data_IF_487603124552
#
_entry.id   IF_487603124552
#
_cell.length_a   1.000
_cell.length_b   1.000
_cell.length_c   1.000
_cell.angle_alpha   90.00
_cell.angle_beta   90.00
_cell.angle_gamma   90.00
#
_symmetry.space_group_name_H-M   'P 1'
#
loop_
_entity.id
_entity.type
_entity.pdbx_description
1 polymer ?
#
# COMPACT_ATOMS: atom_id res chain seq x y z
N UNK A 1 77.30 -10.18 -36.22
CA UNK A 1 78.54 -9.67 -36.57
C UNK A 1 78.05 -8.28 -36.55
N UNK A 2 79.02 -7.92 -35.64
CA UNK A 2 79.04 -6.15 -35.38
C UNK A 2 79.69 -5.43 -36.14
N UNK A 3 78.31 -3.91 -36.09
CA UNK A 3 79.42 -3.48 -35.88
C UNK A 3 78.03 -1.70 -35.71
N UNK A 4 78.52 -1.10 -34.60
CA UNK A 4 77.92 -0.62 -33.94
C UNK A 4 78.73 1.42 -34.31
N UNK A 5 77.28 1.98 -34.66
CA UNK A 5 77.88 3.78 -34.70
C UNK A 5 77.12 4.46 -34.01
N UNK A 6 77.87 4.17 -32.83
CA UNK A 6 77.29 5.42 -32.02
C UNK A 6 77.47 6.46 -32.10
N UNK A 7 76.89 7.85 -32.79
CA UNK A 7 76.85 9.20 -32.70
C UNK A 7 75.79 9.87 -32.20
N UNK A 8 75.18 9.70 -30.84
CA UNK A 8 74.57 10.67 -29.93
C UNK A 8 75.36 11.59 -29.28
N UNK A 9 75.50 12.74 -29.87
CA UNK A 9 76.18 14.07 -29.45
C UNK A 9 75.39 14.36 -27.87
N UNK A 10 76.19 14.56 -26.83
CA UNK A 10 75.57 15.24 -25.40
C UNK A 10 75.01 16.25 -25.52
N UNK A 11 73.66 16.28 -25.32
CA UNK A 11 72.94 17.06 -24.75
C UNK A 11 73.32 18.48 -23.79
N UNK A 12 73.50 19.29 -23.71
CA UNK A 12 74.37 20.00 -22.93
C UNK A 12 74.17 19.33 -21.54
N UNK A 13 75.83 19.40 -20.83
CA UNK A 13 75.49 19.11 -19.10
C UNK A 13 74.93 20.41 -18.85
N UNK A 14 74.05 20.81 -17.94
CA UNK A 14 73.75 21.50 -17.45
C UNK A 14 74.72 22.75 -16.83
N UNK A 15 75.23 23.70 -17.36
CA UNK A 15 75.63 24.30 -16.67
C UNK A 15 75.63 24.78 -15.01
N UNK A 16 76.50 24.59 -14.51
CA UNK A 16 76.87 25.08 -13.14
C UNK A 16 76.90 26.45 -12.54
N UNK A 17 76.90 27.17 -13.51
CA UNK A 17 76.47 28.74 -13.77
C UNK A 17 74.68 28.83 -13.91
N UNK A 18 73.90 27.91 -13.67
CA UNK A 18 72.87 28.15 -14.17
C UNK A 18 71.77 29.07 -13.13
N UNK A 19 71.24 29.99 -13.07
CA UNK A 19 70.41 30.99 -11.86
C UNK A 19 69.68 29.86 -11.64
N UNK A 20 69.09 29.17 -12.30
CA UNK A 20 67.99 28.39 -11.30
C UNK A 20 68.45 27.21 -9.93
N UNK A 21 69.48 27.10 -10.20
CA UNK A 21 69.94 25.93 -9.32
C UNK A 21 70.49 26.78 -7.45
N UNK A 22 70.08 28.49 -7.82
CA UNK A 22 70.17 29.36 -6.34
C UNK A 22 68.18 29.72 -6.07
N UNK A 23 67.34 29.24 -6.60
CA UNK A 23 66.26 29.81 -6.45
C UNK A 23 66.01 28.48 -5.32
N UNK A 24 65.04 29.35 -3.74
CA UNK A 24 65.18 28.70 -3.00
C UNK A 24 63.28 27.97 -3.50
N UNK A 25 63.41 26.52 -2.65
CA UNK A 25 61.99 25.86 -3.56
C UNK A 25 61.26 26.79 -2.47
N UNK A 26 61.36 27.01 -1.41
CA UNK A 26 60.45 27.34 -0.31
C UNK A 26 59.87 28.88 -0.95
N UNK A 27 60.98 29.91 -1.49
CA UNK A 27 60.41 30.82 -2.09
C UNK A 27 59.37 30.81 -3.36
N UNK A 28 59.72 29.73 -3.91
CA UNK A 28 58.84 29.23 -5.21
C UNK A 28 57.55 28.73 -4.23
N UNK A 29 57.27 28.13 -3.60
CA UNK A 29 56.04 27.63 -3.08
C UNK A 29 55.32 29.01 -2.36
N UNK A 30 55.98 30.03 -1.67
CA UNK A 30 55.72 31.34 -1.14
C UNK A 30 54.92 31.76 -2.34
N UNK A 31 55.77 32.17 -3.74
CA UNK A 31 54.62 32.87 -4.72
C UNK A 31 53.95 32.33 -5.67
N UNK A 32 53.90 30.98 -5.13
CA UNK A 32 52.72 30.16 -5.64
C UNK A 32 51.52 30.06 -4.88
N UNK A 33 51.40 30.24 -3.66
CA UNK A 33 50.37 30.58 -2.61
C UNK A 33 49.62 31.64 -2.86
N UNK A 34 48.64 31.35 -3.21
CA UNK A 34 47.69 32.42 -3.77
C UNK A 34 47.23 33.69 -2.59
N UNK A 35 47.52 34.78 -2.98
CA UNK A 35 47.56 36.00 -2.58
C UNK A 35 45.98 36.26 -2.20
N UNK A 36 45.03 35.63 -3.01
CA UNK A 36 43.87 36.16 -2.42
C UNK A 36 42.87 34.71 -3.00
N UNK A 37 42.19 34.43 -2.08
CA UNK A 37 40.73 33.02 -2.41
C UNK A 37 40.56 33.50 -3.83
N UNK A 38 40.50 32.19 -4.65
CA UNK A 38 39.59 32.20 -5.52
C UNK A 38 38.39 32.86 -5.88
N UNK A 39 37.94 33.75 -6.85
CA UNK A 39 36.39 33.49 -6.90
C UNK A 39 35.69 33.14 -7.83
N UNK A 40 36.11 32.28 -8.05
CA UNK A 40 35.47 31.03 -8.60
C UNK A 40 34.50 30.32 -7.82
N UNK A 41 32.89 30.52 -8.56
CA UNK A 41 31.82 29.87 -7.28
C UNK A 41 31.78 28.66 -7.37
N UNK A 42 31.64 27.42 -6.45
CA UNK A 42 31.73 26.15 -6.44
C UNK A 42 30.92 25.66 -7.35
N UNK A 43 31.32 24.21 -7.88
CA UNK A 43 30.93 24.24 -9.01
C UNK A 43 29.46 23.19 -8.55
N UNK A 44 28.98 22.47 -7.81
CA UNK A 44 28.45 21.74 -6.80
C UNK A 44 26.53 22.60 -7.26
N UNK A 45 26.86 24.06 -7.15
CA UNK A 45 25.21 24.51 -6.49
C UNK A 45 25.15 25.46 -8.23
N UNK A 46 26.20 25.39 -9.07
CA UNK A 46 26.01 25.43 -10.47
C UNK A 46 25.29 24.52 -11.34
N UNK A 47 25.90 23.48 -10.77
CA UNK A 47 25.76 22.03 -11.67
C UNK A 47 23.93 21.90 -11.45
N UNK A 48 23.77 21.64 -10.44
CA UNK A 48 22.42 21.75 -9.55
C UNK A 48 21.34 22.67 -10.01
N UNK A 49 21.87 23.66 -10.26
CA UNK A 49 21.00 25.12 -10.95
C UNK A 49 20.46 24.75 -12.61
N UNK A 50 21.46 24.21 -13.16
CA UNK A 50 21.77 23.68 -14.62
C UNK A 50 21.09 22.59 -14.56
N UNK A 51 20.99 21.35 -13.99
CA UNK A 51 20.29 19.98 -14.11
C UNK A 51 18.81 20.31 -13.22
N UNK A 52 18.62 21.58 -12.71
CA UNK A 52 17.15 21.23 -12.38
C UNK A 52 16.23 22.31 -13.19
N UNK A 53 16.99 23.27 -13.69
CA UNK A 53 16.72 24.18 -15.09
C UNK A 53 16.85 23.11 -16.14
N UNK A 54 16.77 22.03 -16.66
CA UNK A 54 16.95 21.26 -17.78
C UNK A 54 17.80 21.69 -18.68
N UNK A 55 19.19 22.36 -18.48
CA UNK A 55 20.12 23.39 -19.04
C UNK A 55 20.90 21.57 -19.67
N UNK A 56 20.65 21.62 -21.22
CA UNK A 56 22.08 20.86 -21.73
C UNK A 56 21.63 19.06 -21.72
N UNK A 57 20.32 18.79 -21.56
CA UNK A 57 20.00 17.29 -21.37
C UNK A 57 20.88 16.51 -22.26
N UNK A 58 21.33 14.93 -21.79
CA UNK A 58 22.18 14.17 -22.53
C UNK A 58 20.99 12.83 -22.68
N UNK A 59 20.00 12.84 -22.21
CA UNK A 59 19.46 11.33 -22.46
C UNK A 59 17.48 12.04 -22.69
N UNK A 60 16.75 11.78 -24.05
CA UNK A 60 15.66 11.39 -23.90
C UNK A 60 15.14 9.86 -23.73
N UNK A 61 13.86 9.78 -22.73
CA UNK A 61 13.32 8.98 -22.15
C UNK A 61 12.06 8.56 -23.34
N UNK A 62 11.63 8.05 -24.08
CA UNK A 62 10.02 7.93 -24.73
C UNK A 62 9.32 6.48 -24.19
N UNK A 63 8.33 7.49 -23.80
CA UNK A 63 7.48 6.41 -23.50
C UNK A 63 5.69 6.59 -24.06
N UNK A 64 5.51 5.22 -24.64
CA UNK A 64 4.48 6.07 -25.19
C UNK A 64 4.59 6.52 -26.38
N UNK A 65 3.86 7.57 -26.51
CA UNK A 65 3.42 8.95 -27.11
C UNK A 65 4.57 10.20 -26.94
N UNK A 66 4.86 9.85 -25.57
CA UNK A 66 5.67 11.11 -25.17
C UNK A 66 7.64 10.96 -25.32
N UNK A 67 7.88 11.96 -25.20
CA UNK A 67 9.11 12.06 -25.08
C UNK A 67 9.85 13.08 -23.88
N UNK A 68 10.39 12.79 -23.27
CA UNK A 68 10.95 13.53 -21.72
C UNK A 68 12.83 13.76 -21.97
N UNK A 69 12.74 14.81 -21.66
CA UNK A 69 14.61 15.70 -21.43
C UNK A 69 14.83 15.32 -20.09
N UNK A 70 15.94 14.53 -20.22
CA UNK A 70 16.84 14.19 -18.61
C UNK A 70 18.30 14.21 -18.85
N UNK A 71 18.99 14.65 -17.34
CA UNK A 71 19.98 14.07 -17.35
C UNK A 71 20.31 12.45 -16.97
N UNK A 72 21.18 12.24 -18.03
CA UNK A 72 21.91 10.64 -17.31
C UNK A 72 22.35 10.78 -16.38
N UNK A 73 23.18 11.48 -15.43
CA UNK A 73 24.13 11.39 -14.49
C UNK A 73 23.18 10.88 -13.59
N UNK A 74 22.17 11.85 -12.61
CA UNK A 74 21.13 11.91 -12.12
C UNK A 74 20.60 10.60 -11.53
N UNK A 75 20.36 10.02 -13.20
CA UNK A 75 19.06 8.69 -13.60
C UNK A 75 20.25 7.64 -12.88
N UNK A 76 21.43 7.58 -13.07
CA UNK A 76 22.51 6.67 -12.93
C UNK A 76 22.74 6.78 -11.38
N UNK A 77 23.03 7.64 -10.92
CA UNK A 77 23.76 7.80 -9.45
C UNK A 77 22.56 7.09 -8.05
N UNK A 78 20.86 6.84 -9.05
CA UNK A 78 19.66 6.95 -8.11
C UNK A 78 19.13 5.98 -8.69
N UNK A 79 18.80 5.14 -9.91
CA UNK A 79 18.20 4.33 -10.66
C UNK A 79 19.49 3.11 -11.21
N UNK A 80 19.66 2.12 -10.48
CA UNK A 80 20.02 0.69 -11.07
C UNK A 80 19.53 0.23 -12.42
N UNK A 81 18.46 0.69 -12.56
CA UNK A 81 18.26 0.10 -14.15
C UNK A 81 18.78 1.22 -15.02
N UNK A 82 19.02 2.42 -15.33
CA UNK A 82 20.25 3.32 -15.91
C UNK A 82 21.50 3.07 -15.65
N UNK A 83 21.69 2.62 -14.64
CA UNK A 83 23.30 2.89 -14.09
C UNK A 83 23.50 1.51 -15.04
N UNK A 84 22.87 -0.05 -15.27
CA UNK A 84 22.88 -0.92 -15.50
C UNK A 84 22.71 -0.93 -17.04
N UNK A 85 21.73 -1.04 -17.71
CA UNK A 85 20.64 -0.54 -18.89
C UNK A 85 21.56 0.55 -19.90
N UNK A 86 21.75 1.81 -19.68
CA UNK A 86 21.83 2.72 -20.09
C UNK A 86 23.39 3.10 -20.25
N UNK A 87 23.97 3.52 -21.46
CA UNK A 87 25.53 3.17 -21.86
C UNK A 87 25.47 5.02 -22.22
N UNK A 88 26.66 5.33 -21.31
CA UNK A 88 27.34 7.09 -21.96
C UNK A 88 27.03 7.42 -23.47
N UNK A 89 26.53 8.46 -23.80
CA UNK A 89 25.93 8.78 -24.86
C UNK A 89 24.93 7.83 -26.18
N UNK A 90 24.36 7.29 -25.37
CA UNK A 90 23.09 6.61 -26.17
C UNK A 90 22.21 8.17 -26.03
N UNK A 91 21.67 8.27 -26.90
CA UNK A 91 20.48 9.36 -27.12
C UNK A 91 19.21 9.25 -26.68
N UNK A 92 18.55 8.04 -26.38
CA UNK A 92 17.11 7.59 -26.73
C UNK A 92 16.98 6.47 -25.50
N UNK A 93 16.47 6.23 -24.87
CA UNK A 93 15.74 4.97 -23.96
C UNK A 93 14.30 4.80 -23.99
N UNK A 94 14.04 3.85 -24.59
CA UNK A 94 12.80 3.45 -24.32
C UNK A 94 12.19 2.39 -23.65
N UNK A 95 10.91 2.98 -22.71
CA UNK A 95 11.06 2.63 -21.58
C UNK A 95 8.93 1.95 -21.96
N UNK A 96 8.85 0.68 -21.51
CA UNK A 96 7.14 0.19 -21.81
C UNK A 96 6.54 1.18 -21.25
N UNK A 97 5.52 1.77 -21.75
CA UNK A 97 4.65 2.16 -21.10
C UNK A 97 3.24 1.32 -20.25
N UNK A 98 3.47 -0.04 -20.80
CA UNK A 98 2.71 -1.01 -19.80
C UNK A 98 3.14 -0.92 -18.20
N UNK A 99 4.73 -0.70 -18.25
CA UNK A 99 4.81 -0.90 -16.99
C UNK A 99 5.24 0.68 -15.91
N UNK A 100 5.42 1.84 -16.88
CA UNK A 100 5.58 3.53 -16.60
C UNK A 100 4.84 3.61 -17.36
N UNK A 101 3.87 4.86 -16.88
CA UNK A 101 3.41 6.04 -16.94
C UNK A 101 4.18 7.24 -17.48
N UNK A 102 3.95 7.69 -18.58
CA UNK A 102 4.71 9.48 -18.70
C UNK A 102 5.01 9.54 -17.30
N UNK A 103 3.45 10.10 -16.77
CA UNK A 103 3.57 11.26 -15.38
C UNK A 103 4.16 10.84 -14.36
N UNK A 104 4.13 9.38 -14.15
CA UNK A 104 4.75 8.70 -13.02
C UNK A 104 6.36 8.81 -12.99
N UNK A 105 6.91 8.55 -14.59
CA UNK A 105 8.41 8.84 -14.80
C UNK A 105 9.36 10.18 -14.36
N UNK A 106 7.79 11.37 -14.97
CA UNK A 106 8.04 12.39 -14.53
C UNK A 106 8.32 12.83 -12.99
N UNK A 107 7.36 12.03 -12.25
CA UNK A 107 8.00 12.58 -10.74
C UNK A 107 9.23 11.76 -10.22
N UNK A 108 9.68 10.23 -10.62
CA UNK A 108 10.67 9.90 -10.45
C UNK A 108 11.69 10.91 -10.52
N UNK A 109 11.68 11.19 -11.70
CA UNK A 109 12.52 12.14 -12.06
C UNK A 109 12.52 13.17 -11.05
N UNK A 110 11.95 13.88 -10.95
CA UNK A 110 11.98 15.50 -10.59
C UNK A 110 11.95 15.04 -8.83
N UNK A 111 12.21 13.96 -8.24
CA UNK A 111 12.28 13.13 -6.66
C UNK A 111 13.54 13.05 -6.72
N UNK A 112 14.43 12.69 -8.00
CA UNK A 112 15.82 12.23 -7.93
C UNK A 112 16.63 13.90 -8.39
N UNK A 113 15.64 14.53 -8.74
CA UNK A 113 16.42 16.09 -8.75
C UNK A 113 16.67 16.40 -7.47
N UNK A 114 14.98 16.19 -6.79
CA UNK A 114 14.95 16.98 -5.12
C UNK A 114 14.45 15.65 -4.25
N UNK A 115 14.82 15.36 -3.47
CA UNK A 115 14.01 14.50 -2.58
C UNK A 115 13.57 14.86 -1.44
N UNK A 116 13.11 16.42 -1.74
CA UNK A 116 11.73 17.14 -0.89
C UNK A 116 10.51 17.27 -1.33
N UNK A 117 10.45 17.16 -2.60
CA UNK A 117 9.28 16.84 -3.45
C UNK A 117 8.34 16.12 -2.98
N UNK A 118 6.99 16.41 -2.86
CA UNK A 118 6.07 15.64 -2.17
C UNK A 118 5.53 14.56 -3.18
N UNK A 119 5.11 13.66 -2.72
CA UNK A 119 4.34 12.62 -3.03
C UNK A 119 2.75 13.04 -2.96
N UNK A 120 2.25 12.91 -4.38
CA UNK A 120 0.85 13.37 -4.48
C UNK A 120 -0.12 11.60 -4.35
N UNK A 121 -0.94 11.96 -3.76
CA UNK A 121 -1.71 10.54 -3.41
C UNK A 121 -2.13 9.94 -4.50
N UNK A 122 -2.89 11.10 -5.74
CA UNK A 122 -2.82 10.52 -7.25
C UNK A 122 -2.46 9.62 -7.82
N UNK A 123 -0.90 10.07 -7.90
CA UNK A 123 -0.12 9.29 -8.20
C UNK A 123 0.84 8.23 -7.85
N UNK A 124 0.74 8.34 -6.40
CA UNK A 124 1.66 7.55 -5.48
C UNK A 124 1.65 5.79 -6.05
N UNK A 125 0.91 4.73 -6.28
CA UNK A 125 1.26 3.89 -6.92
C UNK A 125 1.81 3.48 -8.22
N UNK A 126 1.11 4.96 -8.85
CA UNK A 126 2.13 4.68 -10.19
C UNK A 126 3.47 4.97 -9.87
N UNK A 127 4.03 5.85 -9.48
CA UNK A 127 4.90 6.36 -8.64
C UNK A 127 5.87 5.05 -8.00
N UNK A 128 5.35 4.37 -7.39
CA UNK A 128 5.51 3.35 -6.72
C UNK A 128 6.38 2.13 -7.70
N UNK A 129 5.05 2.03 -8.38
CA UNK A 129 5.76 0.60 -9.65
C UNK A 129 6.45 0.98 -10.67
N UNK A 130 6.71 2.80 -10.67
CA UNK A 130 7.75 3.26 -11.75
C UNK A 130 9.08 3.32 -11.20
N UNK A 131 9.05 3.13 -9.35
CA UNK A 131 10.17 3.41 -8.87
C UNK A 131 11.02 1.51 -8.69
N UNK A 132 9.85 0.92 -8.39
CA UNK A 132 9.88 -0.71 -8.72
C UNK A 132 10.38 -0.74 -10.21
N UNK A 133 9.81 -0.74 -10.96
CA UNK A 133 10.86 -1.04 -12.55
C UNK A 133 12.02 -0.39 -12.50
N UNK A 134 12.25 1.12 -12.38
CA UNK A 134 13.37 1.72 -12.35
C UNK A 134 14.49 1.47 -11.53
N UNK A 135 14.16 0.68 -10.39
CA UNK A 135 15.21 -0.21 -9.42
C UNK A 135 15.91 1.02 -8.74
N UNK A 136 14.74 2.11 -8.34
CA UNK A 136 15.56 3.41 -7.35
C UNK A 136 14.80 3.28 -5.75
N UNK A 137 15.65 2.48 -5.33
CA UNK A 137 16.10 1.67 -3.81
C UNK A 137 15.58 2.58 -2.33
N UNK A 138 15.89 4.05 -2.59
CA UNK A 138 15.44 5.06 -1.91
C UNK A 138 14.23 5.97 -2.00
N UNK A 139 13.87 5.82 -2.79
CA UNK A 139 11.88 6.21 -3.29
C UNK A 139 11.75 5.22 -2.78
N UNK A 140 11.68 3.63 -3.14
CA UNK A 140 11.09 2.49 -2.94
C UNK A 140 10.55 2.23 -1.55
N UNK A 141 11.66 2.93 -0.42
CA UNK A 141 11.76 2.92 0.61
C UNK A 141 11.09 3.51 1.61
N UNK A 142 10.66 5.54 0.63
CA UNK A 142 10.57 6.28 1.26
C UNK A 142 8.90 6.02 0.81
N UNK A 143 8.51 5.70 -0.28
CA UNK A 143 7.17 5.12 -0.22
C UNK A 143 6.87 4.12 0.64
N UNK A 144 7.18 2.98 0.76
CA UNK A 144 6.97 2.28 1.83
C UNK A 144 6.61 3.00 3.60
N UNK A 145 7.04 3.36 3.94
CA UNK A 145 7.82 4.25 4.64
C UNK A 145 6.57 5.58 5.02
N UNK A 146 5.90 6.03 3.71
CA UNK A 146 4.70 6.44 3.92
C UNK A 146 3.26 5.92 3.85
N UNK A 147 3.64 4.55 3.44
CA UNK A 147 2.45 3.55 3.37
C UNK A 147 2.10 3.53 4.94
N UNK A 148 3.19 3.01 5.45
CA UNK A 148 3.31 2.60 7.21
C UNK A 148 2.85 3.66 7.93
N UNK A 149 2.85 4.75 7.52
CA UNK A 149 2.11 5.80 8.68
C UNK A 149 0.90 5.30 8.67
N UNK A 150 0.36 5.33 10.35
CA UNK A 150 -1.01 5.38 10.79
C UNK A 150 -1.92 6.42 10.37
N UNK A 151 -1.48 7.30 9.99
CA UNK A 151 -1.85 8.21 9.28
C UNK A 151 -2.75 8.18 7.69
N UNK A 152 -2.11 6.91 7.54
CA UNK A 152 -3.01 5.81 6.42
C UNK A 152 -4.23 5.48 6.71
N UNK A 153 -5.18 6.33 7.06
CA UNK A 153 -6.26 6.20 7.29
C UNK A 153 -7.31 4.82 6.24
N UNK A 154 -8.45 3.91 6.67
CA UNK A 154 -8.82 2.80 6.15
C UNK A 154 -9.31 3.12 4.80
N UNK A 155 -9.92 4.54 4.66
CA UNK A 155 -10.60 5.11 3.39
C UNK A 155 -9.37 5.09 2.31
N UNK A 156 -8.55 5.54 2.98
CA UNK A 156 -7.27 6.16 2.37
C UNK A 156 -6.49 4.52 1.86
N UNK A 157 -6.46 3.60 2.72
CA UNK A 157 -6.18 2.30 2.22
C UNK A 157 -6.81 1.89 1.21
N UNK A 158 -8.27 1.98 1.04
CA UNK A 158 -8.96 0.97 0.32
C UNK A 158 -9.09 1.73 -1.23
N UNK A 159 -8.55 3.35 -1.07
CA UNK A 159 -7.80 4.10 -2.49
C UNK A 159 -7.28 3.29 -2.99
N UNK A 160 -6.01 3.13 -2.21
CA UNK A 160 -4.55 2.58 -2.44
C UNK A 160 -4.44 1.07 -3.23
N UNK A 161 -5.41 0.37 -2.26
CA UNK A 161 -6.05 -0.74 -2.77
C UNK A 161 -6.32 -1.13 -4.45
N UNK A 162 -7.14 -0.28 -4.67
CA UNK A 162 -7.99 0.06 -5.55
C UNK A 162 -7.34 0.66 -6.87
N UNK A 163 -6.00 1.58 -6.56
CA UNK A 163 -4.92 1.36 -7.18
C UNK A 163 -4.26 0.99 -7.89
N UNK A 164 -3.77 0.07 -6.91
CA UNK A 164 -3.01 -1.22 -6.52
C UNK A 164 -3.43 -2.41 -7.71
N UNK A 165 -4.81 -2.18 -8.32
CA UNK A 165 -4.91 -3.20 -8.73
C UNK A 165 -4.63 -3.22 -10.59
N UNK A 166 -4.57 -2.21 -10.79
CA UNK A 166 -4.59 -1.12 -12.18
C UNK A 166 -3.21 -1.68 -12.92
N UNK A 167 -2.13 -1.66 -11.60
CA UNK A 167 -0.69 -2.10 -12.12
C UNK A 167 -0.18 -3.40 -11.57
N UNK A 168 1.24 -3.77 -12.22
CA UNK A 168 1.68 -4.77 -11.57
C UNK A 168 2.45 -5.15 -10.50
N UNK A 169 1.85 -3.80 -9.25
CA UNK A 169 2.37 -3.96 -8.02
C UNK A 169 2.26 -5.00 -6.97
N UNK A 170 2.89 -5.23 -6.24
CA UNK A 170 3.30 -6.37 -5.40
C UNK A 170 1.72 -6.64 -4.42
N UNK A 171 1.52 -8.25 -4.92
CA UNK A 171 0.20 -8.55 -4.33
C UNK A 171 0.58 -8.15 -2.38
N UNK A 172 1.79 -7.75 -2.27
CA UNK A 172 1.84 -7.53 -0.76
C UNK A 172 0.97 -6.07 -0.47
N UNK A 173 0.95 -5.26 -1.63
CA UNK A 173 0.05 -3.98 -1.22
C UNK A 173 -0.72 -3.60 -1.10
N UNK A 174 -1.89 -4.82 -2.00
CA UNK A 174 -2.81 -5.12 -2.60
C UNK A 174 -3.21 -5.63 -0.69
N UNK A 175 -2.92 -7.03 -0.24
CA UNK A 175 -3.24 -7.56 0.69
C UNK A 175 -2.66 -6.45 2.11
N UNK A 176 -1.58 -5.90 2.14
CA UNK A 176 -1.81 -5.07 3.01
C UNK A 176 -2.78 -3.61 3.35
N UNK A 177 -3.07 -3.02 2.27
CA UNK A 177 -4.31 -2.28 2.01
C UNK A 177 -5.57 -3.04 2.61
N UNK A 178 -5.47 -3.72 2.03
CA UNK A 178 -7.15 -4.98 2.45
C UNK A 178 -7.15 -4.98 4.12
N UNK A 179 -6.05 -4.69 4.90
CA UNK A 179 -5.46 -5.64 6.02
C UNK A 179 -5.77 -4.41 6.86
N UNK A 180 -5.88 -2.74 6.48
CA UNK A 180 -6.48 -1.39 7.02
C UNK A 180 -7.74 -0.88 6.70
N UNK A 181 -8.55 -1.96 6.19
CA UNK A 181 -10.11 -1.58 5.88
C UNK A 181 -10.68 -2.32 7.24
N UNK A 182 -10.36 -1.81 8.23
CA UNK A 182 -11.20 -2.29 9.84
C UNK A 182 -12.21 -1.74 9.73
N UNK A 183 -12.64 -0.37 10.34
CA UNK A 183 -13.93 0.28 10.60
C UNK A 183 -14.56 0.99 10.00
N UNK A 184 -13.96 0.96 8.51
CA UNK A 184 -14.75 1.11 6.93
C UNK A 184 -15.27 0.05 6.38
N UNK A 185 -15.38 -1.20 6.80
CA UNK A 185 -15.49 -2.10 6.23
C UNK A 185 -16.75 -2.01 5.82
N UNK A 186 -17.88 -1.91 6.85
CA UNK A 186 -19.43 -1.75 6.44
C UNK A 186 -19.96 -0.46 5.59
N UNK A 187 -19.26 0.38 5.81
CA UNK A 187 -18.77 1.25 4.73
C UNK A 187 -18.56 1.60 3.45
N UNK A 188 -17.65 0.48 2.90
CA UNK A 188 -17.11 -0.18 1.90
C UNK A 188 -18.43 -1.10 1.43
N UNK A 189 -19.00 -2.17 2.45
CA UNK A 189 -19.65 -2.77 1.53
C UNK A 189 -21.11 -2.08 0.85
N UNK A 190 -21.21 -0.67 1.36
CA UNK A 190 -22.12 0.07 0.84
C UNK A 190 -21.97 0.79 -0.30
N UNK A 191 -20.63 0.43 -1.08
CA UNK A 191 -20.23 1.13 -2.63
C UNK A 191 -20.22 0.20 -3.13
N UNK A 192 -20.36 0.24 -4.63
CA UNK A 192 -20.40 -0.30 -5.50
C UNK A 192 -18.67 -1.04 -5.98
N UNK A 193 -17.95 -0.57 -5.46
CA UNK A 193 -16.45 -0.92 -5.00
C UNK A 193 -16.55 -2.06 -4.55
N UNK A 194 -17.53 -2.31 -3.74
CA UNK A 194 -17.12 -3.69 -2.99
C UNK A 194 -18.15 -4.65 -3.88
N UNK A 195 -18.85 -4.16 -4.56
CA UNK A 195 -19.62 -5.35 -4.91
C UNK A 195 -18.58 -5.84 -6.67
N UNK A 196 -17.63 -5.01 -7.08
CA UNK A 196 -16.59 -5.16 -8.45
C UNK A 196 -15.62 -6.18 -7.52
N UNK A 197 -15.08 -6.27 -6.10
CA UNK A 197 -14.37 -7.10 -5.77
C UNK A 197 -14.49 -8.79 -6.65
N UNK A 198 -13.13 -9.14 -6.61
CA UNK A 198 -12.97 -10.28 -7.11
C UNK A 198 -13.07 -11.48 -5.85
N UNK A 199 -13.48 -12.47 -6.42
CA UNK A 199 -13.29 -13.74 -5.79
C UNK A 199 -12.61 -13.64 -4.58
N UNK A 200 -10.73 -13.50 -4.90
CA UNK A 200 -9.81 -13.76 -4.57
C UNK A 200 -9.55 -12.66 -3.45
N UNK A 201 -10.56 -11.06 -3.68
CA UNK A 201 -9.69 -10.04 -2.69
C UNK A 201 -11.35 -10.05 -1.44
N UNK A 202 -12.27 -10.72 -2.29
CA UNK A 202 -13.38 -10.49 -0.80
C UNK A 202 -13.08 -11.86 0.07
N UNK A 203 -12.42 -13.00 -0.62
CA UNK A 203 -11.89 -13.82 0.37
C UNK A 203 -10.60 -13.15 1.06
N UNK A 204 -9.91 -12.01 1.04
CA UNK A 204 -8.84 -11.95 2.15
C UNK A 204 -9.29 -10.79 2.75
N UNK A 205 -10.26 -10.27 2.18
CA UNK A 205 -11.30 -9.34 2.83
C UNK A 205 -12.41 -9.98 4.49
N UNK A 206 -13.38 -10.97 3.71
CA UNK A 206 -13.69 -11.73 4.24
C UNK A 206 -13.55 -12.71 5.05
N UNK A 207 -11.75 -13.01 4.69
CA UNK A 207 -11.27 -13.84 5.87
C UNK A 207 -10.89 -13.30 6.99
N UNK A 208 -10.73 -11.92 6.85
CA UNK A 208 -9.56 -11.25 7.95
C UNK A 208 -10.41 -10.80 9.15
N UNK A 209 -9.68 -10.76 10.25
CA UNK A 209 -9.93 -10.94 11.24
C UNK A 209 -10.10 -9.54 11.85
N UNK A 210 -9.35 -8.66 11.34
CA UNK A 210 -9.51 -7.04 11.36
C UNK A 210 -10.96 -6.17 11.07
N UNK A 211 -11.51 -6.81 9.98
CA UNK A 211 -12.58 -5.88 10.06
C UNK A 211 -13.68 -5.78 10.85
N UNK A 212 -14.15 -4.09 11.13
CA UNK A 212 -15.03 -4.45 11.85
C UNK A 212 -16.68 -4.34 11.98
N UNK A 213 -17.43 -5.14 12.47
CA UNK A 213 -18.44 -5.52 12.42
C UNK A 213 -19.44 -5.67 14.14
N UNK A 214 -20.58 -5.66 14.56
CA UNK A 214 -21.82 -5.77 15.63
C UNK A 214 -21.82 -6.82 15.59
N UNK A 215 -22.19 -7.94 14.78
CA UNK A 215 -21.89 -9.31 14.81
C UNK A 215 -21.74 -10.27 13.31
N UNK A 216 -21.21 -11.56 13.20
CA UNK A 216 -21.27 -12.13 12.15
C UNK A 216 -21.97 -12.52 11.02
N UNK A 217 -23.41 -11.66 11.08
CA UNK A 217 -24.38 -12.10 10.56
C UNK A 217 -24.21 -10.79 9.13
N UNK A 218 -23.76 -9.70 10.18
CA UNK A 218 -23.09 -8.49 9.00
C UNK A 218 -22.39 -9.11 7.93
N UNK A 219 -21.38 -9.78 7.81
CA UNK A 219 -20.11 -10.42 6.85
C UNK A 219 -21.10 -11.40 6.44
N UNK A 220 -22.37 -12.35 6.63
CA UNK A 220 -23.24 -12.88 5.56
C UNK A 220 -23.92 -11.92 5.08
N UNK A 221 -24.78 -11.19 5.38
CA UNK A 221 -25.21 -10.11 4.64
C UNK A 221 -24.40 -9.56 3.33
N UNK A 222 -22.96 -9.28 3.97
CA UNK A 222 -22.10 -8.83 2.65
C UNK A 222 -21.97 -9.50 2.17
N UNK A 223 -21.44 -11.08 2.20
CA UNK A 223 -21.24 -11.81 1.24
C UNK A 223 -22.95 -12.02 0.20
N UNK A 224 -23.90 -11.94 0.70
CA UNK A 224 -25.13 -11.66 0.29
C UNK A 224 -25.59 -11.26 -1.11
N UNK A 225 -24.67 -9.80 -0.80
CA UNK A 225 -24.65 -8.71 -1.38
C UNK A 225 -23.74 -9.00 -2.49
N UNK A 226 -22.77 -9.07 -1.98
CA UNK A 226 -21.81 -9.61 -3.33
C UNK A 226 -22.70 -10.42 -3.90
N UNK A 227 -22.97 -11.58 -4.03
CA UNK A 227 -23.57 -12.66 -4.60
C UNK A 227 -24.57 -12.29 -5.39
N UNK A 228 -25.65 -10.82 -5.24
CA UNK A 228 -26.75 -10.45 -5.47
C UNK A 228 -26.06 -9.91 -6.47
N UNK A 229 -25.23 -9.22 -6.25
CA UNK A 229 -25.00 -8.04 -7.38
C UNK A 229 -24.48 -8.51 -9.00
N UNK A 230 -24.40 -9.51 -8.85
CA UNK A 230 -24.23 -10.44 -10.15
C UNK A 230 -24.11 -11.85 -10.05
N UNK A 231 -25.65 -12.04 -9.82
CA UNK A 231 -26.19 -13.19 -9.17
C UNK A 231 -26.10 -14.59 -10.42
N UNK A 232 -26.36 -14.47 -11.88
CA UNK A 232 -26.34 -15.26 -12.92
C UNK A 232 -24.54 -15.78 -13.18
N UNK A 233 -23.59 -14.98 -12.73
CA UNK A 233 -22.11 -15.57 -13.09
C UNK A 233 -21.97 -15.75 -11.87
N UNK A 234 -22.76 -15.63 -10.66
CA UNK A 234 -21.59 -15.91 -9.06
C UNK A 234 -22.40 -16.89 -8.65
N UNK A 235 -23.47 -16.88 -8.65
CA UNK A 235 -24.52 -18.37 -8.08
C UNK A 235 -23.72 -19.96 -8.09
N UNK A 236 -22.48 -19.79 -8.98
CA UNK A 236 -21.60 -20.94 -8.55
C UNK A 236 -20.78 -20.66 -7.74
N UNK A 237 -20.18 -19.70 -7.26
CA UNK A 237 -19.84 -19.70 -6.35
C UNK A 237 -19.94 -19.50 -4.73
N UNK A 238 -21.33 -19.39 -4.76
CA UNK A 238 -21.84 -19.71 -3.44
C UNK A 238 -21.29 -19.99 -2.61
N UNK A 239 -20.52 -21.61 -2.49
CA UNK A 239 -19.95 -22.70 -1.91
C UNK A 239 -18.81 -21.66 -0.75
N UNK A 240 -18.12 -21.28 -2.30
CA UNK A 240 -16.90 -20.65 -1.72
C UNK A 240 -16.86 -19.35 -1.03
N UNK A 241 -18.02 -18.85 -1.25
CA UNK A 241 -18.50 -17.58 -0.49
C UNK A 241 -18.76 -17.70 0.76
N UNK A 242 -19.63 -18.66 0.97
CA UNK A 242 -20.44 -18.96 2.18
C UNK A 242 -19.12 -19.41 3.15
N UNK A 243 -18.69 -20.42 2.55
CA UNK A 243 -16.85 -20.87 3.55
C UNK A 243 -16.36 -19.86 4.47
N UNK A 244 -16.67 -18.06 3.76
CA UNK A 244 -15.66 -17.19 4.35
C UNK A 244 -16.67 -16.27 5.65
N UNK A 245 -17.71 -17.17 6.01
CA UNK A 245 -18.80 -16.65 6.95
C UNK A 245 -18.45 -17.95 7.89
N UNK A 246 -18.74 -16.80 8.99
CA UNK A 246 -17.92 -17.82 10.35
C UNK A 246 -19.51 -18.11 10.91
N UNK A 247 -20.17 -19.23 10.72
CA UNK A 247 -21.54 -19.27 10.96
C UNK A 247 -21.39 -20.13 12.64
N UNK A 248 -20.56 -20.69 12.79
CA UNK A 248 -20.15 -20.72 14.74
C UNK A 248 -19.92 -19.74 15.43
N UNK A 249 -19.81 -18.46 14.92
CA UNK A 249 -19.60 -17.20 15.57
C UNK A 249 -20.96 -16.50 15.74
N UNK A 250 -21.85 -17.03 15.14
CA UNK A 250 -23.14 -16.22 14.85
C UNK A 250 -24.00 -16.39 16.17
N UNK A 251 -25.11 -15.36 16.59
CA UNK A 251 -26.22 -15.99 17.69
C UNK A 251 -26.95 -17.12 17.07
N UNK A 252 -27.63 -18.25 17.78
CA UNK A 252 -28.27 -19.36 17.69
C UNK A 252 -29.37 -18.61 17.34
N UNK A 253 -29.82 -17.36 17.92
CA UNK A 253 -31.39 -16.83 17.10
C UNK A 253 -31.36 -16.30 15.68
N UNK A 254 -30.50 -16.04 15.26
CA UNK A 254 -30.20 -15.57 13.89
C UNK A 254 -29.59 -17.00 13.28
N UNK A 255 -29.03 -18.19 13.36
CA UNK A 255 -29.14 -18.86 12.52
C UNK A 255 -30.51 -19.72 12.83
N UNK A 256 -31.34 -19.92 14.22
CA UNK A 256 -32.73 -20.69 13.82
C UNK A 256 -33.27 -19.52 12.69
N UNK A 257 -33.24 -18.36 12.49
CA UNK A 257 -34.20 -17.69 11.50
C UNK A 257 -34.09 -17.89 10.04
N UNK A 258 -32.20 -18.51 9.67
CA UNK A 258 -31.94 -18.67 8.86
C UNK A 258 -32.39 -20.03 8.70
N UNK A 259 -32.77 -21.13 9.24
CA UNK A 259 -33.29 -22.17 8.89
C UNK A 259 -34.58 -22.02 8.85
N UNK A 260 -35.30 -21.21 9.06
CA UNK A 260 -36.58 -21.31 8.88
C UNK A 260 -37.55 -20.57 7.75
N UNK A 261 -36.10 -19.52 7.01
CA UNK A 261 -36.70 -19.30 5.90
C UNK A 261 -37.03 -18.00 5.96
N UNK A 262 -37.19 -17.31 7.33
CA UNK A 262 -37.57 -15.60 7.35
C UNK A 262 -37.18 -14.77 6.97
N UNK A 263 -35.89 -15.26 6.28
CA UNK A 263 -35.07 -13.97 5.55
C UNK A 263 -36.16 -13.27 4.48
N UNK A 264 -35.26 -12.20 3.45
CA UNK A 264 -36.25 -12.03 1.94
C UNK A 264 -36.09 -13.05 1.34
N UNK A 265 -37.15 -13.15 0.12
CA UNK A 265 -37.00 -13.80 -0.83
C UNK A 265 -36.14 -13.85 -1.67
N UNK A 266 -35.25 -12.85 -1.89
CA UNK A 266 -33.81 -12.64 -2.56
C UNK A 266 -33.12 -13.38 -1.88
N UNK A 267 -32.17 -13.60 -0.32
CA UNK A 267 -31.82 -14.48 -0.33
C UNK A 267 -31.94 -16.53 0.04
N UNK A 268 -33.17 -16.25 -0.42
CA UNK A 268 -33.48 -18.12 -0.43
C UNK A 268 -32.60 -18.56 -1.19
N UNK A 269 -32.38 -18.53 -2.71
CA UNK A 269 -31.31 -19.36 -3.33
C UNK A 269 -30.60 -19.40 -2.52
N UNK A 270 -29.93 -18.96 -2.12
CA UNK A 270 -28.63 -19.05 -1.34
C UNK A 270 -28.40 -19.31 0.39
N UNK A 271 -29.68 -19.47 0.55
CA UNK A 271 -29.66 -19.98 2.17
C UNK A 271 -30.06 -21.89 1.70
N UNK A 272 -31.14 -21.68 0.94
CA UNK A 272 -31.44 -23.39 0.22
C UNK A 272 -29.77 -23.91 0.09
N UNK A 273 -28.78 -23.40 -0.48
CA UNK A 273 -28.18 -24.01 -1.14
C UNK A 273 -27.37 -25.01 -0.19
N UNK A 274 -26.87 -26.40 -0.85
CA UNK A 274 -26.89 -27.65 0.14
C UNK A 274 -25.59 -27.23 0.69
N UNK A 275 -24.49 -26.34 0.73
CA UNK A 275 -23.17 -25.88 1.66
C UNK A 275 -24.04 -25.26 2.32
N UNK A 276 -24.62 -23.94 2.14
CA UNK A 276 -25.14 -22.95 3.12
C UNK A 276 -25.55 -24.20 4.12
N UNK A 277 -26.26 -24.91 4.13
CA UNK A 277 -27.38 -25.35 5.02
C UNK A 277 -26.52 -26.22 5.88
N UNK A 278 -25.48 -26.97 5.25
CA UNK A 278 -24.66 -27.87 6.11
C UNK A 278 -23.94 -26.91 6.52
N UNK A 279 -23.04 -25.80 6.35
CA UNK A 279 -22.79 -24.47 7.17
C UNK A 279 -23.58 -24.61 8.53
N UNK A 280 -25.05 -24.16 8.10
CA UNK A 280 -25.45 -23.92 9.37
C UNK A 280 -26.08 -24.86 10.08
N UNK A 281 -26.22 -25.96 10.13
CA UNK A 281 -26.55 -27.05 10.76
C UNK A 281 -25.34 -27.52 11.67
N UNK A 282 -23.98 -27.30 10.56
CA UNK A 282 -22.54 -27.52 11.91
C UNK A 282 -22.45 -26.50 12.87
N UNK A 283 -22.99 -25.51 12.83
CA UNK A 283 -23.05 -24.63 13.58
C UNK A 283 -23.67 -24.68 14.81
N UNK A 284 -24.50 -24.61 14.11
CA UNK A 284 -25.83 -25.59 15.37
C UNK A 284 -25.62 -26.49 16.35
N UNK A 285 -25.03 -27.59 15.53
CA UNK A 285 -24.49 -29.07 15.96
C UNK A 285 -23.22 -28.19 17.08
N UNK A 286 -22.31 -27.93 16.37
CA UNK A 286 -21.03 -27.11 17.18
C UNK A 286 -21.74 -26.31 18.68
N UNK A 287 -23.02 -25.34 18.47
CA UNK A 287 -23.27 -24.71 19.80
C UNK A 287 -24.17 -25.46 20.76
N UNK A 288 -24.75 -26.63 19.96
CA UNK A 288 -25.16 -27.32 20.92
C UNK A 288 -24.92 -28.39 21.85
N UNK A 289 -23.19 -28.55 21.18
CA UNK A 289 -22.59 -29.73 21.74
C UNK A 289 -22.13 -29.36 23.34
N UNK A 290 -22.09 -30.52 24.36
CA UNK A 290 -22.20 -30.43 25.65
C UNK A 290 -20.88 -29.47 26.34
N UNK A 291 -19.69 -29.62 25.85
CA UNK A 291 -18.71 -29.18 26.14
C UNK A 291 -18.90 -27.34 25.61
N UNK A 292 -19.14 -26.81 24.95
CA UNK A 292 -20.13 -25.49 24.97
C UNK A 292 -20.76 -25.09 25.76
N UNK A 293 -22.06 -25.90 26.02
CA UNK A 293 -23.12 -25.74 27.16
C UNK A 293 -22.67 -25.51 28.30
N UNK A 294 -21.87 -26.53 28.77
CA UNK A 294 -21.16 -26.48 30.28
C UNK A 294 -20.28 -24.99 30.42
N UNK A 295 -19.22 -25.01 29.55
CA UNK A 295 -19.02 -23.48 29.37
C UNK A 295 -19.45 -22.56 29.28
N UNK A 296 -21.03 -22.07 28.89
CA UNK A 296 -21.89 -21.09 28.89
C UNK A 296 -22.13 -20.98 30.37
N UNK A 297 -22.53 -22.14 31.34
CA UNK A 297 -22.75 -22.01 32.48
C UNK A 297 -22.01 -22.04 33.61
N UNK A 298 -20.63 -22.13 33.51
CA UNK A 298 -19.76 -21.52 34.15
C UNK A 298 -19.89 -20.23 34.65
N UNK A 299 -19.89 -19.40 33.13
CA UNK A 299 -19.13 -18.15 32.72
C UNK A 299 -20.34 -17.26 33.86
N UNK A 300 -21.23 -17.36 34.50
CA UNK A 300 -22.18 -16.62 34.98
C UNK A 300 -22.03 -16.24 36.18
N UNK A 301 -20.15 -16.49 36.98
CA UNK A 301 -19.81 -16.43 38.39
C UNK A 301 -18.86 -16.12 38.46
N UNK A 302 -17.66 -15.21 37.96
CA UNK A 302 -16.16 -15.00 38.22
C UNK A 302 -15.98 -14.12 36.92
N UNK A 303 -15.74 -12.60 37.65
CA UNK A 303 -15.29 -11.78 36.49
C UNK A 303 -13.61 -12.24 36.64
N UNK A 304 -13.33 -12.67 35.47
CA UNK A 304 -11.21 -12.91 35.02
C UNK A 304 -11.77 -12.69 34.04
N UNK A 305 -10.16 -12.18 33.54
CA UNK A 305 -9.76 -11.36 32.30
C UNK A 305 -10.13 -11.90 30.82
N UNK A 306 -11.33 -12.11 29.90
CA UNK A 306 -11.07 -12.97 28.88
C UNK A 306 -9.83 -12.97 27.88
N UNK A 307 -9.30 -14.43 28.24
CA UNK A 307 -8.18 -14.49 27.04
C UNK A 307 -9.26 -15.09 25.85
N UNK A 308 -9.13 -14.24 24.93
CA UNK A 308 -9.63 -14.30 23.68
C UNK A 308 -9.44 -15.07 22.69
N UNK A 309 -10.39 -15.89 22.23
CA UNK A 309 -9.61 -16.59 20.66
C UNK A 309 -9.25 -15.87 19.83
N UNK A 310 -7.84 -16.36 19.45
CA UNK A 310 -7.46 -15.50 18.39
C UNK A 310 -8.33 -16.08 16.95
N UNK A 311 -9.32 -16.33 16.87
CA UNK A 311 -10.21 -16.61 15.97
C UNK A 311 -11.73 -15.33 15.41
N UNK A 312 -11.63 -14.22 16.53
CA UNK A 312 -12.68 -13.85 16.69
C UNK A 312 -12.28 -12.28 16.30
N UNK A 313 -13.62 -11.40 15.12
CA UNK A 313 -13.68 -10.74 14.28
C UNK A 313 -13.63 -8.95 15.22
N UNK A 314 -13.00 -8.26 14.34
CA UNK A 314 -13.38 -6.87 15.43
C UNK A 314 -15.06 -6.48 16.08
N UNK A 315 -15.26 -6.03 16.54
CA UNK A 315 -16.73 -5.73 17.40
C UNK A 315 -16.90 -3.90 17.31
N UNK A 316 -17.80 -3.77 16.78
CA UNK A 316 -18.37 -2.21 16.88
C UNK A 316 -19.22 -2.43 17.82
N UNK A 317 -19.08 -0.70 19.01
CA UNK A 317 -20.31 -0.66 20.07
C UNK A 317 -21.19 0.17 19.37
N UNK A 318 -22.51 -0.35 19.36
CA UNK A 318 -23.63 0.49 18.87
C UNK A 318 -23.80 1.82 19.99
N UNK A 319 -23.42 2.88 19.30
CA UNK A 319 -23.72 3.98 20.08
C UNK A 319 -24.09 5.62 19.43
N UNK A 320 -23.93 5.64 18.02
CA UNK A 320 -24.42 7.01 17.74
C UNK A 320 -26.08 6.40 17.19
N UNK A 321 -27.26 7.08 16.81
CA UNK A 321 -28.44 6.74 16.75
C UNK A 321 -28.64 5.96 15.67
N UNK A 322 -27.78 5.78 14.19
CA UNK A 322 -27.75 5.37 12.95
C UNK A 322 -27.44 3.68 13.52
N UNK A 323 -26.14 3.13 14.27
CA UNK A 323 -25.71 2.23 14.58
C UNK A 323 -26.65 1.26 15.91
N UNK A 324 -27.33 2.28 16.28
CA UNK A 324 -28.48 1.90 17.74
C UNK A 324 -29.44 1.36 16.63
N UNK A 325 -30.14 2.01 16.08
CA UNK A 325 -31.32 1.79 15.17
C UNK A 325 -31.00 0.61 14.50
N UNK A 326 -29.76 0.18 13.89
CA UNK A 326 -29.76 -0.90 13.24
C UNK A 326 -29.73 -2.33 14.19
N UNK A 327 -28.62 -1.90 15.11
CA UNK A 327 -28.80 -3.45 16.24
C UNK A 327 -29.82 -3.60 16.52
N UNK A 328 -30.72 -2.77 17.36
CA UNK A 328 -32.05 -3.06 18.36
C UNK A 328 -32.99 -3.43 16.60
N UNK A 329 -33.13 -3.11 15.85
CA UNK A 329 -33.72 -3.54 14.17
C UNK A 329 -33.99 -5.14 14.85
N UNK A 330 -35.06 -5.80 13.73
CA UNK A 330 -35.20 -6.83 13.82
C UNK A 330 -34.28 -7.94 13.61
N UNK A 331 -32.66 -7.91 12.70
CA UNK A 331 -31.88 -7.80 12.67
C UNK A 331 -31.95 -8.92 11.25
N UNK A 332 -33.09 -8.17 9.89
CA UNK A 332 -33.21 -8.45 8.56
C UNK A 332 -32.47 -8.12 7.53
N UNK A 333 -32.03 -8.92 6.92
CA UNK A 333 -31.41 -8.36 5.11
C UNK A 333 -32.05 -7.00 4.99
N UNK A 334 -33.10 -6.72 5.01
CA UNK A 334 -33.61 -5.59 4.58
C UNK A 334 -33.27 -4.23 5.48
N UNK A 335 -32.92 -4.77 6.77
CA UNK A 335 -32.66 -3.58 7.48
C UNK A 335 -30.91 -3.25 7.29
N UNK A 336 -30.33 -4.50 6.63
CA UNK A 336 -29.25 -4.34 6.67
C UNK A 336 -28.77 -3.29 5.63
N UNK A 337 -29.31 -3.73 4.38
CA UNK A 337 -29.79 -2.86 3.16
C UNK A 337 -30.68 -1.03 3.24
N UNK A 338 -31.01 -1.03 4.73
CA UNK A 338 -31.55 0.60 4.61
C UNK A 338 -30.13 0.99 5.32
N UNK A 339 -29.78 0.25 6.29
CA UNK A 339 -27.91 0.78 6.99
C UNK A 339 -27.28 0.47 6.26
N UNK A 340 -26.74 0.43 5.19
CA UNK A 340 -26.10 0.50 3.93
C UNK A 340 -26.57 1.90 3.22
N UNK A 341 -27.71 2.16 3.11
CA UNK A 341 -28.32 3.42 2.36
C UNK A 341 -27.81 4.80 2.75
N UNK A 342 -27.93 4.53 4.41
CA UNK A 342 -27.77 5.86 5.27
C UNK A 342 -25.81 5.57 5.50
N UNK A 343 -25.61 4.65 4.79
CA UNK A 343 -23.79 5.14 4.59
C UNK A 343 -23.43 5.34 3.94
N UNK A 344 -24.27 5.02 2.28
CA UNK A 344 -23.83 6.13 1.03
C UNK A 344 -24.44 7.14 1.22
N UNK A 345 -25.44 7.81 1.55
CA UNK A 345 -26.18 9.41 2.17
C UNK A 345 -24.95 10.11 3.06
N UNK A 346 -24.33 9.53 3.75
CA UNK A 346 -23.55 9.55 5.01
C UNK A 346 -21.59 9.29 4.67
N UNK A 347 -20.73 9.17 3.75
CA UNK A 347 -20.05 8.67 3.23
C UNK A 347 -18.30 8.35 4.50
N UNK A 348 -18.66 9.58 5.81
CA UNK A 348 -18.04 9.75 6.75
C UNK A 348 -18.09 8.91 7.81
N UNK A 349 -19.71 8.57 8.07
CA UNK A 349 -20.18 8.28 9.29
C UNK A 349 -19.38 7.05 9.90
N UNK A 350 -18.78 6.49 9.57
CA UNK A 350 -18.26 5.11 10.00
C UNK A 350 -16.69 5.74 11.07
N UNK A 351 -16.12 7.14 11.11
CA UNK A 351 -15.41 7.32 11.48
C UNK A 351 -15.94 7.74 12.89
N UNK A 352 -17.08 7.61 12.86
CA UNK A 352 -18.01 7.65 14.63
C UNK A 352 -17.97 6.17 15.17
N UNK A 353 -17.84 5.13 14.59
CA UNK A 353 -17.59 4.08 14.91
C UNK A 353 -17.07 3.47 15.76
N UNK A 354 -17.44 3.51 17.15
CA UNK A 354 -16.50 2.57 18.06
C UNK A 354 -16.40 1.26 18.30
N UNK A 355 -14.83 1.21 18.31
CA UNK A 355 -14.75 -0.65 18.83
C UNK A 355 -14.56 -0.51 20.21
N UNK A 356 -14.91 -1.94 20.78
CA UNK A 356 -15.25 -2.31 21.58
C UNK A 356 -13.69 -2.28 22.51
N UNK A 357 -13.97 -2.30 24.02
CA UNK A 357 -12.35 -2.11 24.84
C UNK A 357 -11.74 -3.27 24.49
N UNK A 358 -11.90 -4.56 24.89
CA UNK A 358 -11.27 -5.72 23.94
C UNK A 358 -10.68 -5.69 22.90
N UNK A 359 -11.19 -5.17 21.98
CA UNK A 359 -10.29 -4.97 20.88
C UNK A 359 -9.56 -3.78 20.62
N UNK A 360 -9.47 -2.67 21.91
CA UNK A 360 -8.80 -1.25 21.43
C UNK A 360 -7.54 -2.11 21.14
N UNK A 361 -6.64 -2.41 21.75
CA UNK A 361 -5.39 -3.59 21.68
C UNK A 361 -4.90 -3.53 20.79
N UNK A 362 -5.66 -4.26 19.83
CA UNK A 362 -5.39 -4.94 18.26
C UNK A 362 -5.22 -3.66 17.19
N UNK A 363 -6.02 -2.67 17.43
CA UNK A 363 -5.91 -1.00 16.53
C UNK A 363 -5.13 -0.16 17.04
N UNK A 364 -4.53 -0.49 18.45
CA UNK A 364 -2.73 0.76 18.69
C UNK A 364 -1.57 -0.36 18.39
N UNK A 365 -2.21 -1.87 17.75
CA UNK A 365 -0.73 -2.50 16.94
C UNK A 365 -0.38 -1.96 15.87
N UNK A 366 -2.07 -1.67 14.88
CA UNK A 366 -2.02 -1.12 13.91
C UNK A 366 -1.80 0.35 13.24
N UNK A 367 -2.39 1.50 14.49
CA UNK A 367 -2.52 2.32 14.32
C UNK A 367 -1.34 2.82 15.58
N UNK A 368 0.04 2.98 14.80
CA UNK A 368 0.80 2.94 15.79
C UNK A 368 1.00 4.14 16.46
N UNK A 369 0.95 3.75 18.23
CA UNK A 369 0.57 5.05 19.30
C UNK A 369 0.33 6.29 18.83
N UNK A 370 -1.33 6.17 18.98
CA UNK A 370 -2.28 7.37 19.65
C UNK A 370 -1.40 7.64 20.98
N UNK A 371 -0.46 8.39 21.17
CA UNK A 371 -0.05 9.54 22.44
C UNK A 371 0.91 10.63 22.04
N UNK A 372 1.37 11.88 22.57
CA UNK A 372 2.49 12.78 22.89
C UNK A 372 2.61 13.22 21.49
N UNK A 373 1.92 14.37 21.30
CA UNK A 373 2.24 15.79 21.60
C UNK A 373 0.98 16.79 21.35
#
# INVERSE_FOLDING_TARGET
MREAIDDEAPLDAPSDDSFLQHIDETELEHALKPVRTSNRPALWPLMERRIKARENTDLQVHIGDELIHCHLLPLQCFSEYFERQVTPGQAVVELPEQEIRPAAFRIVYEWILDSNQPLEWQHFVAVLSAAEFLQVPALIERCWLHLDNPRVVENVAFYVYMQAQQFATSNELQTMMLRRICRYFLALVSTPEFCELSLADLGVLLSSNIIAIFDETDVLYAACQWLLYDWLDRKELIEDVMCLVRFKSMHTGDLARLCVFHECTELQPILRHPATKQLVDEALAYICSPRNIAGSSERATTGDGRKRSSAERVRLVPDSLETLAYVTGEGSFNEFKIFLHVMQKKPTIWRTFRVSEENAGLLDDMVGCTEAN
#
